data_IF_109673172114
#
_entry.id   IF_109673172114
#
_cell.length_a   1.000
_cell.length_b   1.000
_cell.length_c   1.000
_cell.angle_alpha   90.00
_cell.angle_beta   90.00
_cell.angle_gamma   90.00
#
_symmetry.space_group_name_H-M   'P 1'
#
loop_
_entity.id
_entity.type
_entity.pdbx_description
1 polymer ?
#
# COMPACT_ATOMS: atom_id res chain seq x y z
N UNK A 1 22.75 -7.09 -46.88
CA UNK A 1 22.14 -5.81 -45.98
C UNK A 1 21.24 -5.71 -45.24
N UNK A 2 19.70 -6.44 -45.71
CA UNK A 2 18.72 -5.96 -45.20
C UNK A 2 18.32 -5.98 -43.65
N UNK A 3 19.04 -7.85 -43.60
CA UNK A 3 19.13 -8.67 -42.43
C UNK A 3 19.70 -8.18 -41.23
N UNK A 4 21.18 -7.46 -41.72
CA UNK A 4 21.69 -7.14 -40.50
C UNK A 4 21.42 -5.43 -40.24
N UNK A 5 20.62 -4.41 -40.81
CA UNK A 5 19.64 -3.68 -40.34
C UNK A 5 18.48 -3.69 -40.07
N UNK A 6 17.52 -4.55 -40.18
CA UNK A 6 16.49 -5.51 -38.93
C UNK A 6 17.09 -5.70 -37.60
N UNK A 7 17.87 -6.03 -37.59
CA UNK A 7 18.78 -6.70 -36.24
C UNK A 7 19.27 -5.59 -35.87
N UNK A 8 19.60 -4.57 -36.39
CA UNK A 8 20.30 -3.23 -35.78
C UNK A 8 19.10 -2.66 -35.23
N UNK A 9 18.10 -2.21 -36.04
CA UNK A 9 17.01 -1.74 -35.45
C UNK A 9 16.20 -1.94 -34.59
N UNK A 10 15.97 -3.46 -34.44
CA UNK A 10 15.45 -4.31 -33.62
C UNK A 10 16.27 -4.18 -32.25
N UNK A 11 17.71 -4.17 -32.33
CA UNK A 11 18.33 -3.66 -31.13
C UNK A 11 18.62 -2.25 -30.22
N UNK A 12 17.53 -1.59 -31.27
CA UNK A 12 17.88 -0.32 -30.86
C UNK A 12 17.15 0.07 -30.06
N UNK A 13 15.42 -0.77 -30.62
CA UNK A 13 14.23 -0.48 -30.41
C UNK A 13 14.01 -1.01 -28.80
N UNK A 14 14.52 -2.13 -28.74
CA UNK A 14 15.05 -3.19 -27.73
C UNK A 14 15.81 -2.37 -26.86
N UNK A 15 16.55 -1.69 -26.69
CA UNK A 15 17.31 -0.77 -25.42
C UNK A 15 16.53 0.49 -25.13
N UNK A 16 15.70 1.15 -26.27
CA UNK A 16 15.19 2.40 -26.18
C UNK A 16 14.10 1.90 -25.21
N UNK A 17 13.22 0.71 -25.31
CA UNK A 17 12.23 0.11 -24.95
C UNK A 17 12.95 -0.21 -23.16
N UNK A 18 14.26 -0.50 -22.95
CA UNK A 18 14.59 -0.90 -21.79
C UNK A 18 14.96 0.64 -20.80
N UNK A 19 15.61 1.41 -21.24
CA UNK A 19 15.73 2.67 -21.09
C UNK A 19 14.64 3.74 -20.73
N UNK A 20 13.28 3.59 -21.38
CA UNK A 20 12.45 4.25 -21.57
C UNK A 20 11.21 3.38 -20.41
N UNK A 21 11.56 2.31 -20.16
CA UNK A 21 11.09 1.77 -18.79
C UNK A 21 11.67 1.43 -17.25
N UNK A 22 13.11 1.96 -17.52
CA UNK A 22 14.05 2.72 -16.61
C UNK A 22 13.47 3.72 -16.04
N UNK A 23 13.32 4.41 -16.94
CA UNK A 23 12.67 5.69 -16.96
C UNK A 23 11.55 5.96 -16.05
N UNK A 24 10.53 5.20 -16.37
CA UNK A 24 8.79 5.46 -15.82
C UNK A 24 8.80 4.98 -15.05
N UNK A 25 9.68 3.85 -14.53
CA UNK A 25 10.06 3.05 -13.18
C UNK A 25 10.42 4.12 -12.43
N UNK A 26 11.59 5.05 -12.47
CA UNK A 26 12.21 6.02 -11.84
C UNK A 26 11.29 7.13 -11.19
N UNK A 27 10.43 7.65 -12.88
CA UNK A 27 9.08 8.69 -12.48
C UNK A 27 8.07 8.08 -11.52
N UNK A 28 7.40 6.90 -11.71
CA UNK A 28 6.70 6.07 -10.70
C UNK A 28 7.30 5.79 -9.11
N UNK A 29 8.56 5.91 -9.09
CA UNK A 29 9.34 5.97 -7.86
C UNK A 29 8.90 7.31 -6.83
N UNK A 30 9.56 8.18 -7.56
CA UNK A 30 9.66 9.48 -7.13
C UNK A 30 8.07 10.05 -6.80
N UNK A 31 6.96 9.61 -8.05
CA UNK A 31 6.01 9.98 -7.68
C UNK A 31 5.37 9.06 -6.29
N UNK A 32 5.77 7.84 -5.64
CA UNK A 32 5.02 6.99 -4.71
C UNK A 32 6.10 7.81 -2.89
N UNK A 33 7.35 8.28 -3.35
CA UNK A 33 8.00 8.75 -2.39
C UNK A 33 7.27 10.09 -2.13
N UNK A 34 6.74 10.75 -3.41
CA UNK A 34 6.29 12.29 -2.94
C UNK A 34 5.13 11.69 -2.13
N UNK A 35 4.50 11.00 -2.59
CA UNK A 35 2.77 10.48 -2.09
C UNK A 35 3.29 10.46 -0.65
N UNK A 36 4.51 9.30 -0.32
CA UNK A 36 4.74 8.80 0.77
C UNK A 36 5.27 10.20 2.17
N UNK A 37 6.01 10.81 1.44
CA UNK A 37 6.40 11.89 2.35
C UNK A 37 5.15 13.58 2.75
N UNK A 38 4.42 13.38 1.91
CA UNK A 38 3.02 14.11 2.24
C UNK A 38 1.62 13.82 2.31
N UNK A 39 1.38 12.57 1.60
CA UNK A 39 0.61 11.82 1.97
C UNK A 39 0.18 10.92 2.92
N UNK A 40 1.21 9.88 3.91
CA UNK A 40 1.21 9.48 4.35
C UNK A 40 0.59 10.04 5.90
N UNK A 41 0.71 10.99 6.13
CA UNK A 41 0.58 11.41 7.80
C UNK A 41 -1.00 11.62 7.54
N UNK A 42 -1.85 12.43 6.27
CA UNK A 42 -3.11 12.87 5.75
C UNK A 42 -3.81 11.00 5.72
N UNK A 43 -3.08 9.99 5.16
CA UNK A 43 -3.65 8.47 5.05
C UNK A 43 -3.55 8.13 6.73
N UNK A 44 -2.90 8.08 7.73
CA UNK A 44 -2.90 7.76 9.27
C UNK A 44 -3.87 8.35 9.76
N UNK A 45 -4.14 9.64 9.26
CA UNK A 45 -5.33 10.18 9.99
C UNK A 45 -6.49 9.68 9.63
N UNK A 46 -6.81 9.64 8.34
CA UNK A 46 -8.08 9.00 7.92
C UNK A 46 -8.47 7.52 7.81
N UNK A 47 -7.44 6.97 8.18
CA UNK A 47 -7.55 5.80 8.57
C UNK A 47 -7.80 5.74 10.26
N UNK A 48 -6.79 6.51 10.94
CA UNK A 48 -7.76 6.61 12.54
C UNK A 48 -9.06 7.08 12.28
N UNK A 49 -9.44 8.26 11.88
CA UNK A 49 -10.91 8.80 11.80
C UNK A 49 -11.78 7.37 11.00
N UNK A 50 -11.38 6.73 10.09
CA UNK A 50 -11.94 5.48 9.72
C UNK A 50 -12.09 4.40 10.70
N UNK A 51 -10.99 4.20 11.52
CA UNK A 51 -11.53 3.46 12.71
C UNK A 51 -12.16 3.81 14.09
N UNK A 52 -12.26 4.88 14.44
CA UNK A 52 -13.09 5.80 15.14
C UNK A 52 -14.92 5.24 14.47
N UNK A 53 -14.63 5.59 13.46
CA UNK A 53 -16.02 5.64 12.49
C UNK A 53 -16.91 4.47 12.28
N UNK A 54 -15.70 3.29 11.96
CA UNK A 54 -16.23 1.99 12.38
C UNK A 54 -16.77 1.44 13.60
N UNK A 55 -15.79 1.38 14.46
CA UNK A 55 -16.28 1.13 16.12
C UNK A 55 -17.37 1.93 16.72
N UNK A 56 -18.05 2.99 16.13
CA UNK A 56 -18.89 3.98 16.52
C UNK A 56 -20.39 4.01 16.03
N UNK A 57 -19.70 3.64 14.76
CA UNK A 57 -21.20 4.06 14.00
C UNK A 57 -21.38 2.18 12.93
N UNK A 58 -20.22 1.98 12.58
CA UNK A 58 -20.63 0.66 11.49
C UNK A 58 -20.76 -0.26 12.56
N UNK A 59 -19.98 -1.02 13.36
CA UNK A 59 -20.35 -1.89 14.07
C UNK A 59 -21.62 -2.14 15.25
N UNK A 60 -22.10 -0.96 15.61
CA UNK A 60 -23.65 -0.86 16.32
C UNK A 60 -24.39 -0.82 15.20
N UNK A 61 -23.92 -0.49 14.09
CA UNK A 61 -25.27 -0.49 12.68
C UNK A 61 -26.01 -2.05 12.18
N UNK A 62 -24.29 -2.56 12.72
CA UNK A 62 -24.44 -4.30 12.17
C UNK A 62 -25.13 -4.92 12.99
N UNK A 63 -25.41 -4.26 14.30
CA UNK A 63 -26.20 -5.29 15.21
C UNK A 63 -27.78 -5.52 15.01
N UNK A 64 -28.37 -4.26 14.42
CA UNK A 64 -29.49 -4.66 13.53
C UNK A 64 -29.31 -5.25 12.31
N UNK A 65 -30.61 -6.26 12.11
CA UNK A 65 -30.45 -6.91 10.57
C UNK A 65 -30.65 -6.13 9.76
N UNK A 66 -31.59 -5.26 9.74
CA UNK A 66 -31.82 -4.34 8.07
C UNK A 66 -30.72 -3.29 8.18
N UNK A 67 -29.52 -2.84 8.53
CA UNK A 67 -28.80 -1.96 8.16
C UNK A 67 -27.35 -2.88 8.40
N UNK A 68 -27.26 -4.19 8.09
CA UNK A 68 -26.05 -5.14 8.22
C UNK A 68 -25.20 -4.75 6.91
N UNK A 69 -25.66 -4.89 5.99
CA UNK A 69 -25.65 -4.71 4.64
C UNK A 69 -24.70 -3.15 4.59
N UNK A 70 -25.14 -2.61 5.00
CA UNK A 70 -25.04 -1.18 5.04
C UNK A 70 -23.31 -1.45 5.81
N UNK A 71 -23.78 -1.86 6.87
CA UNK A 71 -22.20 -1.81 7.41
C UNK A 71 -21.27 -2.91 7.10
N UNK A 72 -21.19 -3.83 6.12
CA UNK A 72 -20.90 -4.57 5.20
C UNK A 72 -20.06 -3.73 4.30
N UNK A 73 -20.75 -2.98 3.27
CA UNK A 73 -20.54 -2.16 2.85
C UNK A 73 -19.03 -0.98 3.23
N UNK A 74 -19.61 -0.39 4.39
CA UNK A 74 -18.68 0.67 5.25
C UNK A 74 -17.56 -0.58 5.40
N UNK A 75 -17.49 -2.27 5.80
CA UNK A 75 -16.36 -2.52 6.86
C UNK A 75 -15.28 -2.71 4.77
N UNK A 76 -15.98 -3.17 3.92
CA UNK A 76 -15.47 -2.85 2.73
C UNK A 76 -14.76 -1.67 2.24
N UNK A 77 -15.24 -0.87 2.27
CA UNK A 77 -13.87 0.08 1.86
C UNK A 77 -13.19 0.70 2.99
N UNK A 78 -13.48 0.67 4.45
CA UNK A 78 -12.60 0.44 5.79
C UNK A 78 -11.17 -0.54 5.01
N UNK A 79 -11.43 -1.45 4.83
CA UNK A 79 -10.18 -2.68 3.92
C UNK A 79 -9.22 -2.25 3.33
N UNK A 80 -9.79 -1.30 2.23
CA UNK A 80 -9.33 -0.51 0.85
C UNK A 80 -8.72 0.44 1.67
N UNK A 81 -9.09 1.18 2.54
CA UNK A 81 -8.25 2.33 2.76
C UNK A 81 -7.27 2.01 4.01
N UNK A 82 -7.18 1.47 4.74
CA UNK A 82 -6.58 0.15 5.71
C UNK A 82 -5.29 -0.21 5.18
N UNK A 83 -5.52 -0.99 3.91
CA UNK A 83 -4.63 -1.55 2.93
C UNK A 83 -3.36 -0.67 2.20
N UNK A 84 -4.29 0.87 1.57
CA UNK A 84 -3.48 1.73 1.03
C UNK A 84 -2.83 2.49 1.88
N UNK A 85 -2.96 2.82 3.28
CA UNK A 85 -1.99 3.23 4.38
C UNK A 85 -1.21 2.52 4.72
N UNK A 86 -1.20 0.92 4.97
CA UNK A 86 -0.34 0.27 5.04
C UNK A 86 0.35 0.30 4.38
N UNK A 87 0.34 0.23 3.30
CA UNK A 87 1.26 -0.16 1.94
C UNK A 87 2.22 1.44 1.64
N UNK A 88 2.15 2.82 1.71
CA UNK A 88 1.89 4.19 1.59
C UNK A 88 3.41 4.10 2.94
N UNK A 89 2.80 3.44 3.88
CA UNK A 89 3.69 3.67 5.11
C UNK A 89 4.80 2.56 5.29
N UNK A 90 4.13 1.93 4.66
CA UNK A 90 5.86 0.79 4.73
C UNK A 90 6.82 1.34 3.49
N UNK A 91 6.46 1.49 2.78
CA UNK A 91 7.24 2.63 1.75
C UNK A 91 8.21 3.39 2.57
N UNK A 92 7.59 4.86 3.14
CA UNK A 92 7.81 5.76 3.95
C UNK A 92 9.42 4.78 4.84
N UNK A 93 8.48 4.21 5.36
CA UNK A 93 9.55 3.58 6.54
C UNK A 93 10.85 2.90 6.19
N UNK A 94 10.45 1.79 5.05
CA UNK A 94 11.93 1.70 4.35
C UNK A 94 12.76 2.52 3.43
N UNK A 95 11.92 3.59 3.18
CA UNK A 95 12.87 4.64 2.56
C UNK A 95 13.56 5.75 3.54
N UNK A 96 13.02 5.71 5.04
CA UNK A 96 13.34 6.61 5.99
C UNK A 96 14.57 5.65 6.60
N UNK A 97 14.64 4.52 6.33
CA UNK A 97 15.82 3.72 6.91
C UNK A 97 16.95 3.52 5.91
N UNK A 98 16.71 2.56 4.83
CA UNK A 98 17.42 2.45 4.12
C UNK A 98 17.54 2.98 2.79
N UNK A 99 17.04 4.49 2.03
CA UNK A 99 16.60 4.99 1.23
C UNK A 99 16.29 4.49 -0.11
N UNK A 100 16.57 4.92 -1.42
CA UNK A 100 16.07 4.60 -2.65
C UNK A 100 16.54 3.59 -3.08
N UNK A 101 17.24 2.79 -2.82
CA UNK A 101 17.83 2.12 -3.45
C UNK A 101 17.28 0.42 -3.39
N UNK A 102 16.55 0.29 -1.85
CA UNK A 102 15.96 -0.61 -1.21
C UNK A 102 14.89 -0.91 -1.37
N UNK A 103 13.87 0.86 -1.17
CA UNK A 103 12.58 0.69 -1.35
C UNK A 103 12.45 0.43 -2.97
N UNK A 104 13.19 0.81 -3.91
CA UNK A 104 13.53 0.20 -5.12
C UNK A 104 12.95 -1.41 -5.42
N UNK A 105 14.16 -2.11 -4.78
CA UNK A 105 14.15 -3.34 -4.78
C UNK A 105 12.89 -4.30 -3.90
N UNK A 106 12.70 -3.49 -2.66
CA UNK A 106 10.90 -3.79 -2.00
C UNK A 106 9.63 -3.68 -2.91
N UNK A 107 10.01 -2.92 -3.79
CA UNK A 107 8.46 -2.53 -4.88
C UNK A 107 8.55 -3.05 -6.01
N UNK A 108 9.52 -4.05 -6.05
CA UNK A 108 9.59 -4.73 -7.63
C UNK A 108 10.14 -6.13 -6.96
N UNK A 109 10.29 -6.59 -6.06
CA UNK A 109 9.81 -7.71 -5.39
C UNK A 109 8.20 -8.14 -4.99
N UNK A 110 7.56 -8.11 -5.94
CA UNK A 110 5.94 -8.47 -6.39
C UNK A 110 5.09 -7.44 -5.68
N UNK A 111 5.95 -6.12 -5.35
CA UNK A 111 4.90 -5.18 -4.51
C UNK A 111 3.95 -5.23 -3.47
N UNK A 112 4.54 -6.47 -2.84
CA UNK A 112 3.72 -6.95 -1.71
C UNK A 112 5.06 -7.65 -0.51
N UNK A 113 6.11 -7.43 -0.94
CA UNK A 113 7.34 -7.51 -0.48
C UNK A 113 7.77 -5.98 0.16
N UNK A 114 7.48 -4.91 0.12
CA UNK A 114 7.77 -4.02 0.80
C UNK A 114 7.04 -4.13 2.59
N UNK A 115 6.09 -4.77 2.30
CA UNK A 115 5.02 -4.75 3.69
C UNK A 115 6.18 -5.37 5.01
N UNK A 116 6.89 -6.61 4.64
CA UNK A 116 7.76 -6.95 5.64
C UNK A 116 8.88 -6.11 6.27
N UNK A 117 9.60 -5.91 4.73
CA UNK A 117 10.68 -5.03 4.71
C UNK A 117 10.50 -3.62 5.53
N UNK A 118 9.24 -2.60 5.22
CA UNK A 118 8.62 -2.02 5.83
C UNK A 118 8.55 -1.95 7.47
N UNK A 119 8.02 -3.09 7.98
CA UNK A 119 7.96 -3.28 8.90
C UNK A 119 9.55 -3.40 10.08
N UNK A 120 10.25 -4.17 9.40
CA UNK A 120 11.76 -4.65 9.71
C UNK A 120 12.78 -2.69 9.93
N UNK A 121 12.21 -1.99 9.04
CA UNK A 121 12.56 -0.67 8.61
C UNK A 121 11.99 0.32 10.06
N UNK A 122 10.38 -0.17 10.24
CA UNK A 122 9.77 0.82 11.02
C UNK A 122 10.63 0.05 12.54
N UNK A 123 10.62 -0.87 12.64
CA UNK A 123 11.18 -1.31 14.20
C UNK A 123 12.87 -1.19 14.23
N UNK A 124 13.64 -0.24 13.48
CA UNK A 124 14.54 -0.22 13.30
C UNK A 124 14.80 1.67 12.76
N UNK A 125 13.94 1.80 13.19
CA UNK A 125 14.05 3.72 12.46
C UNK A 125 13.16 4.00 13.80
N UNK A 126 12.29 4.05 14.25
CA UNK A 126 11.34 4.38 15.79
C UNK A 126 11.36 3.36 16.57
N UNK A 127 12.12 3.17 17.70
CA UNK A 127 11.68 1.88 18.89
C UNK A 127 10.10 2.14 19.28
N UNK A 128 9.60 0.79 18.78
CA UNK A 128 8.23 0.76 19.52
C UNK A 128 7.06 1.21 17.83
N UNK A 129 6.83 2.82 17.73
CA UNK A 129 5.41 3.25 17.06
C UNK A 129 5.94 2.50 15.40
N UNK A 130 7.30 3.07 15.28
CA UNK A 130 7.67 2.44 13.80
C UNK A 130 6.87 0.97 13.03
N UNK A 131 7.42 0.16 14.05
CA UNK A 131 7.64 -1.20 13.45
C UNK A 131 5.86 -1.36 13.74
N UNK A 132 5.02 -1.12 15.06
CA UNK A 132 3.96 -1.32 15.64
C UNK A 132 2.63 -1.22 14.72
N UNK A 133 2.71 0.25 14.07
CA UNK A 133 1.50 0.57 13.59
C UNK A 133 0.85 -0.18 12.14
N UNK A 134 2.29 -0.78 11.32
CA UNK A 134 2.13 -1.42 10.39
C UNK A 134 1.13 -2.76 10.62
N UNK A 135 1.68 -2.87 12.39
CA UNK A 135 1.05 -4.73 12.50
C UNK A 135 -0.30 -4.08 12.68
N UNK A 136 -0.48 -3.30 13.33
CA UNK A 136 -2.27 -3.19 13.31
C UNK A 136 -2.99 -2.21 12.76
N UNK A 137 -2.51 -2.00 11.35
CA UNK A 137 -3.22 -1.77 10.07
C UNK A 137 -3.38 -2.92 9.28
N UNK A 138 -2.60 -4.00 9.90
CA UNK A 138 -2.74 -5.63 9.26
C UNK A 138 -3.86 -6.09 9.81
N UNK A 139 -3.79 -5.97 11.44
CA UNK A 139 -4.96 -6.25 12.28
C UNK A 139 -6.75 -5.79 11.64
N UNK A 140 -6.52 -4.16 11.64
CA UNK A 140 -7.27 -3.45 11.10
C UNK A 140 -8.09 -4.36 9.30
N UNK A 141 -6.90 -4.58 8.95
CA UNK A 141 -7.41 -4.54 7.35
C UNK A 141 -7.95 -5.91 7.56
N UNK A 142 -7.38 -6.84 8.08
CA UNK A 142 -7.98 -8.78 7.91
C UNK A 142 -9.45 -8.84 8.70
N UNK A 143 -9.62 -7.45 10.14
CA UNK A 143 -10.58 -7.91 10.83
C UNK A 143 -11.54 -6.88 9.99
N UNK A 144 -11.61 -5.88 9.21
CA UNK A 144 -12.57 -5.24 8.08
C UNK A 144 -13.13 -6.20 6.90
N UNK A 145 -12.02 -6.80 6.36
CA UNK A 145 -12.55 -7.80 5.55
C UNK A 145 -13.30 -9.11 5.95
N UNK A 146 -12.92 -10.13 7.58
CA UNK A 146 -13.83 -10.31 8.16
C UNK A 146 -14.79 -9.93 8.12
N UNK A 147 -15.28 -8.80 9.13
CA UNK A 147 -16.83 -8.11 9.16
C UNK A 147 -17.33 -7.94 7.86
N UNK A 148 -16.40 -7.68 6.72
CA UNK A 148 -17.47 -7.26 5.39
C UNK A 148 -17.86 -8.33 4.98
N UNK A 149 -17.22 -9.56 4.83
CA UNK A 149 -17.41 -11.04 4.43
C UNK A 149 -18.78 -11.33 5.39
N UNK A 150 -18.68 -11.09 6.32
CA UNK A 150 -19.95 -11.78 7.40
C UNK A 150 -21.57 -11.04 7.06
N UNK A 151 -21.03 -9.60 7.10
CA UNK A 151 -22.44 -8.77 7.30
C UNK A 151 -22.86 -8.75 5.63
N UNK A 152 -22.80 -8.93 4.65
CA UNK A 152 -22.47 -9.31 3.01
C UNK A 152 -23.45 -10.86 2.75
N UNK A 153 -22.85 -11.39 3.11
CA UNK A 153 -23.60 -12.82 3.29
C UNK A 153 -24.76 -13.07 3.89
N UNK A 154 -25.09 -12.20 4.92
CA UNK A 154 -26.50 -12.36 5.86
C UNK A 154 -27.29 -11.51 4.56
#
# INVERSE_FOLDING_TARGET
MKEKLWTALALVVFVFVAVAGFFFTGALINLFLWLSNHGAKWLLLASTVYVVFSLFLLLPLAAFRGTRRFAGGGMSVGRSLFGLTLWVLCIALTFAKWGKVVTIIGLLIFGVGILPIGIVAGFLTEPWYGGFIPLVLIALYFGAAAASHHFLED
#
